data_IF_321637892753
#
_entry.id   IF_321637892753
#
_cell.length_a   1.000
_cell.length_b   1.000
_cell.length_c   1.000
_cell.angle_alpha   90.00
_cell.angle_beta   90.00
_cell.angle_gamma   90.00
#
_symmetry.space_group_name_H-M   'P 1'
#
loop_
_entity.id
_entity.type
_entity.pdbx_description
1 polymer ?
#
# COMPACT_ATOMS: atom_id res chain seq x y z
N UNK A 1 -3.16 3.47 24.25
CA UNK A 1 -2.77 2.44 25.27
C UNK A 1 -1.07 1.64 25.08
N UNK A 2 -0.22 0.99 26.24
CA UNK A 2 1.14 0.53 25.85
C UNK A 2 1.20 -0.35 25.29
N UNK A 3 -0.06 -1.50 25.57
CA UNK A 3 0.07 -2.76 24.90
C UNK A 3 -1.75 -2.84 23.85
N UNK A 4 -0.92 -3.21 23.05
CA UNK A 4 -2.24 -3.77 21.75
C UNK A 4 -2.01 -5.22 21.37
N UNK A 5 -3.32 -5.87 21.64
CA UNK A 5 -3.10 -7.39 21.17
C UNK A 5 -4.21 -7.61 19.84
N UNK A 6 -4.07 -7.72 18.68
CA UNK A 6 -4.12 -7.96 17.49
C UNK A 6 -4.75 -9.23 17.60
N UNK A 7 -6.11 -9.70 17.12
CA UNK A 7 -6.06 -11.47 17.05
C UNK A 7 -6.33 -11.41 15.37
N UNK A 8 -5.92 -12.16 15.25
CA UNK A 8 -5.25 -12.53 13.55
C UNK A 8 -6.54 -14.03 13.35
N UNK A 9 -6.94 -13.06 11.86
CA UNK A 9 -8.04 -14.27 11.07
C UNK A 9 -7.02 -15.11 10.80
N UNK A 10 -8.33 -16.20 10.91
CA UNK A 10 -7.80 -18.13 10.62
C UNK A 10 -8.42 -18.06 8.94
N UNK A 11 -7.43 -19.28 8.56
CA UNK A 11 -8.22 -19.99 7.22
C UNK A 11 -8.00 -18.45 5.65
N UNK A 12 -6.92 -17.79 6.23
CA UNK A 12 -6.01 -17.20 5.13
C UNK A 12 -5.06 -17.32 5.06
N UNK A 13 -5.16 -17.55 3.60
CA UNK A 13 -4.18 -18.46 2.79
C UNK A 13 -3.09 -17.56 1.78
N UNK A 14 -1.93 -17.25 1.57
CA UNK A 14 -1.15 -16.61 0.55
C UNK A 14 -0.75 -16.93 -0.09
N UNK A 15 -0.67 -16.17 -1.56
CA UNK A 15 -0.30 -16.56 -3.28
C UNK A 15 0.46 -17.58 -3.38
N UNK A 16 1.23 -18.42 -2.33
CA UNK A 16 1.91 -19.58 -2.23
C UNK A 16 1.40 -20.51 -1.67
N UNK A 17 0.11 -20.87 -0.85
CA UNK A 17 -0.69 -22.23 -0.29
C UNK A 17 -0.30 -21.98 0.84
N UNK A 18 0.60 -21.10 1.82
CA UNK A 18 0.69 -21.14 3.30
C UNK A 18 0.01 -20.33 3.47
N UNK A 19 -0.92 -20.80 4.87
CA UNK A 19 -1.60 -20.56 6.08
C UNK A 19 -1.26 -18.99 6.52
N UNK A 20 -1.23 -18.03 6.89
CA UNK A 20 -1.11 -17.28 7.20
C UNK A 20 -1.11 -17.21 8.59
N UNK A 21 0.00 -16.63 9.50
CA UNK A 21 0.34 -17.27 11.12
C UNK A 21 0.42 -15.78 12.17
N UNK A 22 0.54 -15.48 13.23
CA UNK A 22 0.89 -14.01 13.59
C UNK A 22 2.33 -14.52 13.76
N UNK A 23 3.43 -15.14 13.54
CA UNK A 23 4.00 -14.85 12.94
C UNK A 23 5.05 -14.36 11.96
N UNK A 24 4.09 -15.06 10.74
CA UNK A 24 4.23 -13.40 9.69
C UNK A 24 4.25 -12.64 9.91
N UNK A 25 3.31 -11.84 10.53
CA UNK A 25 2.50 -10.55 10.85
C UNK A 25 4.07 -10.00 11.82
N UNK A 26 4.30 -10.57 12.88
CA UNK A 26 5.38 -10.47 13.42
C UNK A 26 6.78 -10.18 12.43
N UNK A 27 6.79 -10.91 11.77
CA UNK A 27 8.20 -11.30 11.23
C UNK A 27 8.41 -10.29 9.75
N UNK A 28 6.86 -9.76 9.33
CA UNK A 28 6.55 -8.37 8.17
C UNK A 28 7.45 -7.14 9.62
N UNK A 29 5.98 -7.46 10.64
CA UNK A 29 6.63 -6.16 10.85
C UNK A 29 8.17 -5.60 11.47
N UNK A 30 8.70 -6.78 12.25
CA UNK A 30 10.22 -6.68 12.43
C UNK A 30 11.08 -6.13 11.42
N UNK A 31 10.83 -6.65 10.17
CA UNK A 31 11.77 -6.40 8.76
C UNK A 31 11.11 -4.46 8.61
N UNK A 32 10.45 -3.52 9.16
CA UNK A 32 9.85 -2.50 9.13
C UNK A 32 10.42 -1.87 10.35
N UNK A 33 10.45 -2.15 11.41
CA UNK A 33 10.34 -1.26 12.44
C UNK A 33 11.98 -1.78 13.38
N UNK A 34 12.89 -2.38 12.95
CA UNK A 34 14.37 -2.45 12.86
C UNK A 34 15.27 -1.54 12.54
N UNK A 35 15.90 -0.71 13.06
CA UNK A 35 17.04 0.42 13.17
C UNK A 35 17.68 0.32 12.19
N UNK A 36 18.13 -0.85 11.21
CA UNK A 36 18.70 -0.97 10.61
C UNK A 36 17.85 -1.19 8.95
N UNK A 37 16.44 -0.51 9.28
CA UNK A 37 15.58 -0.44 8.24
C UNK A 37 15.41 0.44 7.48
N UNK A 38 15.56 0.22 5.66
CA UNK A 38 15.37 1.01 5.04
C UNK A 38 13.95 1.71 4.65
N UNK A 39 13.10 1.07 5.19
CA UNK A 39 11.39 0.56 4.96
C UNK A 39 10.91 2.32 5.24
N UNK A 40 10.42 2.97 4.32
CA UNK A 40 9.61 4.06 4.54
C UNK A 40 8.63 4.26 5.65
N UNK A 41 7.94 2.85 6.28
CA UNK A 41 7.19 2.47 7.62
C UNK A 41 8.15 2.56 9.04
N UNK A 42 9.57 3.35 8.85
CA UNK A 42 10.41 3.42 9.61
C UNK A 42 9.95 4.39 10.75
N UNK A 43 9.64 5.09 10.27
CA UNK A 43 9.28 6.41 11.21
C UNK A 43 7.72 6.13 11.54
N UNK A 44 6.83 5.42 11.06
CA UNK A 44 5.35 5.54 11.69
C UNK A 44 5.87 3.99 12.62
N UNK A 45 6.56 3.08 12.62
CA UNK A 45 6.98 2.14 13.45
C UNK A 45 8.12 2.37 14.83
N UNK A 46 8.49 3.65 14.60
CA UNK A 46 9.41 3.99 15.73
C UNK A 46 9.16 4.00 17.59
N UNK A 47 7.68 3.87 17.77
CA UNK A 47 7.20 3.83 18.71
C UNK A 47 7.03 2.47 19.20
N UNK A 48 7.13 1.63 18.35
CA UNK A 48 7.33 -0.35 18.84
C UNK A 48 8.46 -0.56 19.18
N UNK A 49 8.35 -1.01 20.77
CA UNK A 49 9.70 -1.59 21.94
C UNK A 49 9.47 -3.19 21.41
N UNK A 50 8.43 -3.91 21.38
CA UNK A 50 8.31 -5.09 21.19
C UNK A 50 7.29 -5.80 20.68
N UNK A 51 7.57 -6.92 19.67
CA UNK A 51 6.50 -7.80 18.74
C UNK A 51 6.50 -9.23 19.43
N UNK A 52 5.36 -9.32 19.50
CA UNK A 52 5.18 -11.26 20.17
C UNK A 52 3.96 -11.79 19.54
N UNK A 53 4.37 -13.00 18.42
CA UNK A 53 3.32 -13.94 18.86
C UNK A 53 2.74 -14.35 19.95
N UNK A 54 1.37 -15.21 20.10
CA UNK A 54 0.93 -15.68 21.23
C UNK A 54 -0.32 -16.51 20.57
N UNK A 55 0.11 -17.96 20.40
CA UNK A 55 -0.71 -18.53 19.03
C UNK A 55 -1.25 -18.10 18.22
N UNK A 56 -2.43 -16.81 18.61
CA UNK A 56 -3.10 -16.21 16.96
C UNK A 56 -2.90 -14.78 17.48
N UNK A 57 -2.48 -14.32 18.14
CA UNK A 57 -2.59 -13.18 18.72
C UNK A 57 -1.38 -12.27 18.62
N UNK A 58 -0.91 -11.29 18.11
CA UNK A 58 -0.31 -10.14 17.65
C UNK A 58 0.01 -9.26 18.52
N UNK A 59 0.89 -9.44 19.52
CA UNK A 59 0.87 -9.00 20.70
C UNK A 59 2.27 -7.82 20.53
N UNK A 60 1.89 -6.05 19.96
CA UNK A 60 2.51 -5.13 20.22
C UNK A 60 2.72 -3.97 21.61
N UNK A 61 3.96 -3.55 21.60
CA UNK A 61 4.33 -2.90 22.95
C UNK A 61 4.96 -1.64 22.66
N UNK A 62 4.63 -0.77 23.04
CA UNK A 62 5.08 0.34 22.54
C UNK A 62 5.87 1.24 23.93
N UNK A 63 6.98 1.97 23.49
CA UNK A 63 7.64 2.65 24.27
C UNK A 63 6.73 3.69 24.96
N UNK A 64 5.55 4.41 24.05
CA UNK A 64 4.77 5.31 24.90
C UNK A 64 2.83 5.25 24.66
N UNK A 65 2.09 5.74 25.13
CA UNK A 65 0.77 5.51 24.87
C UNK A 65 0.47 6.18 23.39
N UNK A 66 -0.18 5.19 22.77
CA UNK A 66 -0.19 5.47 21.34
C UNK A 66 -1.86 4.99 20.96
N UNK A 67 -2.36 5.69 20.41
CA UNK A 67 -4.11 5.40 20.41
C UNK A 67 -4.01 5.21 18.45
N UNK A 68 -3.43 5.57 17.41
CA UNK A 68 -3.39 5.97 16.18
C UNK A 68 -2.84 4.45 15.84
N UNK A 69 -2.18 3.23 16.68
CA UNK A 69 -1.08 2.53 16.12
C UNK A 69 -1.95 1.31 15.26
N UNK A 70 -3.54 1.46 15.19
CA UNK A 70 -4.46 0.78 14.48
C UNK A 70 -4.68 1.07 13.20
N UNK A 71 -4.66 2.51 12.63
CA UNK A 71 -4.22 3.34 11.82
C UNK A 71 -3.32 3.36 10.81
N UNK A 72 -1.99 2.97 12.13
CA UNK A 72 -0.65 3.04 11.50
C UNK A 72 -0.39 1.49 10.49
N UNK A 73 -1.05 0.75 11.50
CA UNK A 73 -1.14 -0.61 10.84
C UNK A 73 -1.61 -1.06 9.55
N UNK A 74 -2.32 0.23 8.77
CA UNK A 74 -2.71 0.19 7.13
C UNK A 74 -1.85 0.79 6.21
N UNK A 75 -0.89 1.69 7.04
CA UNK A 75 0.18 1.86 5.78
C UNK A 75 0.45 0.93 4.55
N UNK A 76 0.37 1.43 3.97
CA UNK A 76 0.67 0.31 2.46
C UNK A 76 2.33 -0.32 2.47
N UNK A 77 3.57 0.27 3.30
CA UNK A 77 4.46 -0.97 3.10
C UNK A 77 4.22 -2.17 4.12
N UNK A 78 3.14 -1.97 5.07
CA UNK A 78 3.02 -3.00 5.86
C UNK A 78 2.21 -4.27 5.10
N UNK A 79 2.73 -4.87 3.98
CA UNK A 79 2.03 -5.56 3.61
C UNK A 79 2.55 -7.15 4.39
N UNK A 80 1.61 -7.82 4.56
CA UNK A 80 2.00 -9.12 5.62
C UNK A 80 2.12 -9.95 4.60
N UNK A 81 3.46 -10.75 4.32
CA UNK A 81 4.19 -11.34 3.67
C UNK A 81 4.96 -12.90 4.46
N UNK A 82 4.74 -13.88 3.47
CA UNK A 82 5.02 -15.23 4.28
C UNK A 82 6.86 -15.20 4.74
N UNK A 83 7.27 -15.77 5.96
CA UNK A 83 8.41 -15.47 6.68
C UNK A 83 8.72 -13.68 6.94
N UNK A 84 7.60 -13.12 7.19
CA UNK A 84 7.93 -11.06 6.44
C UNK A 84 8.43 -10.54 5.44
N UNK A 85 8.60 -11.80 4.48
CA UNK A 85 9.02 -11.13 3.23
C UNK A 85 10.38 -11.27 3.36
N UNK A 86 11.46 -11.73 4.15
CA UNK A 86 12.60 -11.81 4.84
C UNK A 86 13.51 -12.34 3.34
N UNK A 87 13.22 -13.37 2.43
CA UNK A 87 13.57 -14.26 1.76
C UNK A 87 13.89 -13.46 0.40
N UNK A 88 12.49 -12.86 0.30
CA UNK A 88 12.13 -11.94 -1.17
C UNK A 88 11.11 -10.62 -1.43
N UNK A 89 11.24 -9.79 -0.56
CA UNK A 89 10.24 -8.68 -0.55
C UNK A 89 9.97 -8.10 -1.45
N UNK A 90 10.27 -8.24 -2.76
CA UNK A 90 10.16 -8.38 -4.04
C UNK A 90 8.64 -8.96 -5.02
N UNK A 91 8.97 -10.45 -4.56
CA UNK A 91 8.51 -11.66 -5.08
C UNK A 91 6.90 -10.80 -5.03
N UNK A 92 6.15 -9.92 -4.10
CA UNK A 92 5.31 -9.67 -3.70
C UNK A 92 3.61 -11.22 -3.19
N UNK A 93 4.85 -11.89 -2.44
CA UNK A 93 3.35 -13.08 -2.16
C UNK A 93 2.30 -12.14 -0.86
N UNK A 94 1.41 -12.09 -1.23
CA UNK A 94 0.65 -11.64 0.28
C UNK A 94 -0.52 -12.51 0.06
N UNK A 95 -1.58 -12.07 1.20
CA UNK A 95 -2.97 -12.34 1.11
C UNK A 95 -3.64 -11.58 0.57
N UNK A 96 -3.83 -11.02 -0.33
CA UNK A 96 -4.73 -9.93 -1.04
C UNK A 96 -5.38 -10.44 -2.27
N UNK A 97 -6.04 -10.29 -3.18
CA UNK A 97 -7.02 -10.26 -3.65
C UNK A 97 -5.97 -10.78 -5.31
N UNK A 98 -4.85 -10.10 -5.79
CA UNK A 98 -4.20 -10.81 -6.84
C UNK A 98 -2.51 -10.76 -6.49
N UNK A 99 -2.40 -12.11 -7.36
CA UNK A 99 -1.29 -12.59 -7.18
C UNK A 99 -0.58 -12.08 -8.44
N UNK A 100 0.70 -11.54 -8.29
CA UNK A 100 2.11 -10.99 -8.99
C UNK A 100 2.25 -11.75 -9.73
N UNK A 101 1.87 -11.47 -11.40
CA UNK A 101 2.25 -12.03 -12.57
C UNK A 101 3.22 -11.54 -13.30
N UNK A 102 3.06 -9.75 -13.23
CA UNK A 102 4.65 -9.44 -13.98
C UNK A 102 4.84 -8.15 -12.91
N UNK A 103 6.02 -8.16 -13.16
CA UNK A 103 6.49 -6.81 -12.40
C UNK A 103 7.93 -6.05 -13.09
N UNK A 104 7.71 -5.05 -13.77
CA UNK A 104 8.38 -4.51 -14.48
C UNK A 104 8.62 -3.11 -14.33
N UNK A 105 9.65 -2.69 -13.04
CA UNK A 105 9.34 -1.37 -12.99
C UNK A 105 9.92 -0.31 -13.75
N UNK A 106 8.91 1.02 -13.72
CA UNK A 106 8.99 1.60 -14.11
C UNK A 106 7.92 1.25 -15.50
N UNK A 107 7.72 0.11 -16.47
CA UNK A 107 6.85 -0.35 -17.46
C UNK A 107 5.37 -0.70 -16.92
N UNK A 108 5.45 -2.21 -15.97
CA UNK A 108 4.19 -2.18 -15.94
C UNK A 108 4.39 -3.16 -15.04
N UNK A 109 3.36 -3.63 -13.92
CA UNK A 109 2.68 -4.30 -13.28
C UNK A 109 1.31 -4.81 -13.58
N UNK A 110 1.48 -6.39 -13.38
CA UNK A 110 0.28 -7.48 -13.78
C UNK A 110 -0.29 -8.15 -12.54
N UNK A 111 -1.83 -8.79 -12.35
CA UNK A 111 -1.83 -9.58 -11.40
C UNK A 111 -2.79 -10.59 -11.79
N UNK A 112 -3.13 -11.61 -11.47
CA UNK A 112 -4.01 -12.80 -11.81
C UNK A 112 -5.10 -12.61 -10.64
N UNK A 113 -6.40 -12.69 -10.26
CA UNK A 113 -7.20 -13.12 -9.29
C UNK A 113 -6.87 -14.41 -8.30
N UNK A 114 -6.70 -14.00 -6.91
CA UNK A 114 -6.24 -15.02 -6.14
C UNK A 114 -8.06 -16.07 -5.57
N UNK A 115 -7.68 -17.02 -6.53
CA UNK A 115 -8.90 -17.55 -6.30
C UNK A 115 -9.56 -18.13 -4.60
N UNK A 116 -8.09 -18.27 -3.84
CA UNK A 116 -8.60 -18.86 -2.00
C UNK A 116 -8.12 -17.24 -1.31
N UNK A 117 -8.98 -16.22 -2.34
CA UNK A 117 -9.12 -15.09 -1.06
C UNK A 117 -10.00 -14.60 -0.36
N UNK A 118 -9.34 -14.35 1.10
CA UNK A 118 -10.43 -14.63 1.99
C UNK A 118 -11.68 -13.52 2.01
N UNK A 119 -11.76 -12.43 1.16
CA UNK A 119 -12.95 -11.77 0.76
C UNK A 119 -13.44 -11.56 -0.27
N UNK A 120 -13.79 -12.85 -1.36
CA UNK A 120 -13.74 -13.33 -2.70
C UNK A 120 -14.96 -12.45 -2.79
N UNK A 121 -15.96 -12.10 -2.17
CA UNK A 121 -16.91 -11.65 -1.94
C UNK A 121 -17.23 -10.02 -2.20
N UNK A 122 -16.15 -9.31 -1.56
CA UNK A 122 -16.28 -8.21 -1.17
C UNK A 122 -15.67 -7.67 -2.87
N UNK A 123 -14.35 -8.01 -3.08
CA UNK A 123 -13.53 -7.39 -3.80
C UNK A 123 -12.56 -8.35 -4.34
N UNK A 124 -11.71 -7.64 -5.47
CA UNK A 124 -10.93 -8.99 -6.92
C UNK A 124 -11.87 -9.42 -7.46
N UNK A 125 -12.63 -8.64 -8.12
CA UNK A 125 -13.64 -9.45 -8.92
C UNK A 125 -13.51 -9.44 -10.64
N UNK A 126 -11.88 -8.77 -10.81
CA UNK A 126 -11.65 -8.86 -12.72
C UNK A 126 -10.91 -10.18 -11.89
N UNK A 127 -10.67 -10.65 -13.07
CA UNK A 127 -9.60 -11.81 -13.51
C UNK A 127 -8.31 -11.31 -13.56
N UNK A 128 -8.06 -10.51 -13.80
CA UNK A 128 -6.49 -9.82 -14.35
C UNK A 128 -6.76 -8.14 -13.87
N UNK A 129 -5.73 -8.12 -13.60
CA UNK A 129 -5.28 -6.56 -13.30
C UNK A 129 -4.24 -6.06 -13.90
N UNK A 130 -3.94 -5.06 -14.74
CA UNK A 130 -2.43 -4.51 -15.06
C UNK A 130 -2.77 -3.16 -15.07
N UNK A 131 -1.43 -2.61 -14.87
CA UNK A 131 -0.84 -1.09 -14.19
C UNK A 131 -0.29 -0.66 -15.14
N UNK A 132 -0.46 0.02 -16.10
CA UNK A 132 0.95 0.74 -16.59
C UNK A 132 1.51 1.69 -16.25
N UNK A 133 2.94 1.90 -16.13
CA UNK A 133 3.12 3.63 -15.76
C UNK A 133 3.60 4.53 -17.07
N UNK A 134 2.63 5.22 -17.39
CA UNK A 134 2.61 5.93 -18.34
C UNK A 134 2.72 7.51 -17.93
N UNK A 135 3.83 8.23 -17.79
CA UNK A 135 4.24 9.32 -17.10
C UNK A 135 3.47 10.54 -17.43
N UNK A 136 3.68 10.50 -19.07
CA UNK A 136 2.86 11.63 -19.52
C UNK A 136 1.85 11.88 -19.00
N UNK A 137 1.11 12.99 -18.87
CA UNK A 137 -0.36 13.21 -18.77
C UNK A 137 -1.65 13.33 -20.04
N UNK A 138 -0.81 13.62 -20.64
CA UNK A 138 -1.50 13.72 -22.16
C UNK A 138 -1.61 11.79 -22.49
N UNK A 139 -0.70 11.37 -22.56
CA UNK A 139 -0.18 10.17 -23.11
C UNK A 139 -1.68 9.52 -22.39
N UNK A 140 -1.36 9.65 -20.80
CA UNK A 140 -2.51 8.87 -20.11
C UNK A 140 -4.24 8.94 -21.17
N UNK A 141 -4.65 10.57 -21.37
CA UNK A 141 -5.79 10.91 -21.81
C UNK A 141 -6.09 10.38 -22.71
N UNK A 142 -5.14 10.07 -24.15
CA UNK A 142 -4.69 9.84 -25.07
C UNK A 142 -5.53 8.03 -24.69
N UNK A 143 -4.50 7.23 -23.97
CA UNK A 143 -4.89 6.04 -23.70
C UNK A 143 -6.40 5.67 -23.08
N UNK A 144 -6.42 6.93 -22.58
CA UNK A 144 -7.91 6.38 -21.77
C UNK A 144 -8.95 6.77 -22.97
N UNK A 145 -8.93 7.77 -24.18
CA UNK A 145 -9.95 8.01 -24.95
C UNK A 145 -10.03 6.59 -26.12
N UNK A 146 -8.41 6.25 -26.59
CA UNK A 146 -8.28 5.12 -27.31
C UNK A 146 -8.58 3.76 -26.75
N UNK A 147 -9.26 3.74 -25.69
CA UNK A 147 -9.79 1.98 -25.21
C UNK A 147 -8.27 1.21 -24.32
N UNK A 148 -7.47 2.31 -24.25
CA UNK A 148 -6.24 1.10 -24.28
C UNK A 148 -5.54 1.04 -22.69
N UNK A 149 -6.98 1.78 -21.70
CA UNK A 149 -6.69 1.31 -20.24
C UNK A 149 -8.33 1.89 -19.72
N UNK A 150 -8.79 1.39 -19.09
CA UNK A 150 -10.17 1.58 -17.97
C UNK A 150 -10.46 3.14 -17.30
N UNK A 151 -8.90 3.13 -16.57
CA UNK A 151 -9.25 3.51 -16.19
C UNK A 151 -7.61 4.55 -15.76
N UNK A 152 -7.77 6.07 -15.84
CA UNK A 152 -6.40 6.70 -15.03
C UNK A 152 -6.52 7.60 -13.83
N UNK A 153 -5.53 8.19 -12.94
CA UNK A 153 -5.22 9.27 -11.95
C UNK A 153 -4.79 10.42 -12.52
N UNK A 154 -4.76 10.98 -11.42
CA UNK A 154 -3.92 12.45 -11.86
C UNK A 154 -4.40 13.11 -12.78
N UNK A 155 -6.08 13.41 -13.17
CA UNK A 155 -6.10 14.42 -14.35
C UNK A 155 -5.77 15.98 -13.96
N UNK A 156 -4.78 16.67 -14.89
CA UNK A 156 -4.58 17.76 -14.54
C UNK A 156 -5.80 18.91 -14.35
N UNK A 157 -6.10 19.43 -13.41
CA UNK A 157 -7.43 20.35 -13.53
C UNK A 157 -7.85 20.99 -14.68
N UNK A 158 -6.57 21.57 -15.76
CA UNK A 158 -6.98 21.87 -16.81
C UNK A 158 -8.34 21.67 -17.82
N UNK A 159 -7.90 19.71 -17.93
CA UNK A 159 -8.36 19.25 -18.74
C UNK A 159 -9.75 18.28 -18.55
N UNK A 160 -10.37 18.89 -16.81
CA UNK A 160 -11.13 18.12 -16.54
C UNK A 160 -12.72 18.64 -17.17
N UNK A 161 -13.14 19.47 -17.50
CA UNK A 161 -14.22 19.78 -18.47
C UNK A 161 -14.11 19.05 -19.82
N UNK A 162 -13.07 19.19 -20.29
CA UNK A 162 -12.97 18.62 -21.72
C UNK A 162 -13.11 16.90 -21.41
N UNK A 163 -13.20 16.33 -20.44
CA UNK A 163 -12.78 14.44 -20.76
C UNK A 163 -13.93 14.33 -20.10
N UNK A 164 -15.06 15.42 -19.09
CA UNK A 164 -16.26 15.28 -18.56
C UNK A 164 -17.62 15.27 -20.21
N UNK A 165 -17.00 15.76 -21.37
CA UNK A 165 -17.99 16.33 -22.69
C UNK A 165 -17.88 14.92 -23.35
N UNK A 166 -16.86 13.98 -23.01
CA UNK A 166 -16.86 12.59 -23.71
C UNK A 166 -17.82 11.54 -23.54
N UNK A 167 -18.61 11.02 -23.78
CA UNK A 167 -19.73 10.24 -23.87
C UNK A 167 -19.94 9.05 -22.59
N UNK A 168 -18.24 8.63 -23.17
CA UNK A 168 -18.39 7.27 -22.56
C UNK A 168 -17.82 7.33 -21.16
N UNK A 169 -16.87 8.34 -21.13
CA UNK A 169 -16.11 9.03 -19.59
C UNK A 169 -16.35 9.38 -18.65
N UNK A 170 -16.06 9.35 -17.39
CA UNK A 170 -16.71 9.76 -15.95
C UNK A 170 -15.58 10.25 -15.34
N UNK A 171 -15.48 10.98 -14.50
CA UNK A 171 -14.66 11.83 -14.30
C UNK A 171 -15.25 11.60 -12.42
N UNK A 172 -14.35 10.80 -11.88
CA UNK A 172 -14.65 10.83 -10.51
C UNK A 172 -13.79 11.50 -9.75
N UNK A 173 -14.23 12.78 -8.65
CA UNK A 173 -13.67 13.74 -8.21
C UNK A 173 -13.95 13.25 -6.37
N UNK A 174 -12.57 12.43 -5.67
CA UNK A 174 -12.87 12.34 -4.40
C UNK A 174 -11.90 13.21 -3.30
N UNK A 175 -12.56 13.76 -2.31
CA UNK A 175 -11.86 14.15 -1.53
C UNK A 175 -11.28 13.10 -0.85
N UNK A 176 -9.63 13.51 -0.73
CA UNK A 176 -8.28 12.93 -0.33
C UNK A 176 -7.28 13.65 0.78
N UNK A 177 -6.98 13.25 1.60
CA UNK A 177 -5.60 13.56 2.57
C UNK A 177 -4.36 14.37 1.57
N UNK A 178 -4.44 14.18 0.35
CA UNK A 178 -3.39 14.84 -0.40
C UNK A 178 -3.34 16.39 -0.41
N UNK A 179 -2.22 17.10 -0.10
CA UNK A 179 -2.13 18.51 0.07
C UNK A 179 -0.97 18.69 -0.67
N UNK A 180 -0.95 20.20 -1.61
CA UNK A 180 0.32 20.76 -2.53
C UNK A 180 0.34 21.53 -1.76
N UNK A 181 1.62 21.94 -1.10
CA UNK A 181 2.71 22.25 -0.32
C UNK A 181 3.90 22.90 -1.24
N UNK A 182 4.40 24.12 -1.00
CA UNK A 182 5.59 24.16 -0.99
C UNK A 182 6.61 24.39 -0.12
N UNK A 183 7.34 23.27 -0.18
CA UNK A 183 8.36 22.51 1.17
C UNK A 183 9.48 23.62 0.92
N UNK A 184 9.78 24.15 2.11
CA UNK A 184 11.16 24.77 2.48
C UNK A 184 11.89 23.81 3.38
N UNK A 185 13.36 24.18 2.85
CA UNK A 185 14.39 23.81 4.05
C UNK A 185 14.50 24.50 5.32
N UNK A 186 14.20 24.76 5.95
CA UNK A 186 14.12 25.87 7.04
C UNK A 186 15.08 25.66 8.22
N UNK A 187 16.28 24.71 7.52
CA UNK A 187 17.67 24.64 7.73
C UNK A 187 18.72 25.51 7.01
N UNK A 188 18.34 26.37 5.75
CA UNK A 188 18.83 26.79 4.33
C UNK A 188 18.60 28.08 4.15
N UNK A 189 19.35 28.82 3.97
CA UNK A 189 19.27 29.84 3.35
C UNK A 189 18.43 30.08 2.22
N UNK A 190 16.96 31.20 1.79
CA UNK A 190 17.24 32.22 2.48
C UNK A 190 16.06 31.54 3.70
N UNK A 191 15.39 30.24 3.65
CA UNK A 191 14.88 30.08 4.34
C UNK A 191 14.89 29.25 6.45
N UNK A 192 16.09 29.47 6.30
CA UNK A 192 16.60 29.53 7.83
C UNK A 192 15.95 31.35 8.49
N UNK A 193 15.49 31.79 7.69
CA UNK A 193 14.91 33.50 8.05
C UNK A 193 13.28 32.70 8.01
N UNK A 194 12.50 33.61 9.45
CA UNK A 194 11.40 33.34 9.18
C UNK A 194 10.44 34.96 8.80
N UNK A 195 10.91 35.67 8.62
CA UNK A 195 10.84 37.16 7.98
C UNK A 195 10.15 37.00 6.54
#
# INVERSE_FOLDING_TARGET
AKVWTFKIRQDVEFHNGKTLTAEDVVATLDRHFNKESKSGALGILANIEGLKADDRDVVITLKQPDAELPYLMTDYHLVIQPNGGKDSPAEGISAGPYKVTVNEPGVRYGGERFANFWQSDKMGFADQIEILAINDATARVSALQGGQVHMINKIVPKVVDLIKRVPNLKVEVLSGPEHYCYVMFCDTAPFDNKD
#
